data_IF_658097331273
#
_entry.id   IF_658097331273
#
_cell.length_a   1.000
_cell.length_b   1.000
_cell.length_c   1.000
_cell.angle_alpha   90.00
_cell.angle_beta   90.00
_cell.angle_gamma   90.00
#
_symmetry.space_group_name_H-M   'P 1'
#
loop_
_entity.id
_entity.type
_entity.pdbx_description
1 polymer ?
#
# COMPACT_ATOMS: atom_id res chain seq x y z
N UNK A 1 -24.76 -4.68 -6.58
CA UNK A 1 -23.55 -3.92 -5.78
C UNK A 1 -23.45 -4.05 -4.78
N UNK A 2 -22.28 -5.25 -4.61
CA UNK A 2 -21.59 -5.99 -3.76
C UNK A 2 -21.24 -4.53 -2.68
N UNK A 3 -21.93 -4.80 -1.33
CA UNK A 3 -22.04 -4.18 -0.06
C UNK A 3 -20.52 -4.29 0.59
N UNK A 4 -19.42 -3.60 1.10
CA UNK A 4 -18.27 -4.18 1.69
C UNK A 4 -18.93 -3.61 2.75
N UNK A 5 -18.04 -4.57 4.26
CA UNK A 5 -18.14 -4.26 5.64
C UNK A 5 -17.50 -2.86 5.90
N UNK A 6 -18.17 -1.95 6.43
CA UNK A 6 -17.31 -0.34 6.89
C UNK A 6 -16.23 -0.33 7.37
N UNK A 7 -15.77 -1.25 7.71
CA UNK A 7 -13.91 -1.66 7.84
C UNK A 7 -13.27 -1.72 7.04
N UNK A 8 -13.68 -2.62 6.29
CA UNK A 8 -12.81 -2.76 4.87
C UNK A 8 -12.61 -1.66 4.03
N UNK A 9 -14.00 -0.78 4.01
CA UNK A 9 -13.76 0.19 3.15
C UNK A 9 -13.15 1.54 3.48
N UNK A 10 -12.81 1.29 4.85
CA UNK A 10 -11.87 2.58 5.76
C UNK A 10 -10.43 2.47 5.62
N UNK A 11 -10.47 0.58 6.00
CA UNK A 11 -9.15 0.25 5.29
C UNK A 11 -8.25 0.25 4.24
N UNK A 12 -9.00 0.79 2.52
CA UNK A 12 -8.59 0.32 1.55
C UNK A 12 -8.63 2.04 1.60
N UNK A 13 -9.49 2.78 2.32
CA UNK A 13 -9.55 4.31 1.64
C UNK A 13 -7.88 4.90 2.55
N UNK A 14 -7.57 3.94 3.51
CA UNK A 14 -6.37 4.44 4.07
C UNK A 14 -5.06 3.85 3.52
N UNK A 15 -5.23 2.59 2.87
CA UNK A 15 -4.15 2.51 1.72
C UNK A 15 -4.30 3.18 0.58
N UNK A 16 -4.98 3.82 0.02
CA UNK A 16 -5.07 4.66 -1.50
C UNK A 16 -4.46 6.07 -0.93
N UNK A 17 -4.87 6.39 0.44
CA UNK A 17 -4.23 8.09 0.93
C UNK A 17 -2.63 7.31 1.06
N UNK A 18 -2.38 6.64 1.77
CA UNK A 18 -0.50 5.86 2.07
C UNK A 18 -0.20 5.83 0.38
N UNK A 19 -0.69 5.69 -0.55
CA UNK A 19 0.13 5.15 -1.82
C UNK A 19 1.48 5.18 -2.52
N UNK A 20 1.61 6.54 -2.17
CA UNK A 20 2.99 7.30 -2.26
C UNK A 20 3.96 6.95 -1.40
N UNK A 21 3.52 6.93 -0.19
CA UNK A 21 4.51 6.26 1.15
C UNK A 21 4.55 4.47 0.91
N UNK A 22 3.38 3.86 0.65
CA UNK A 22 3.67 2.45 0.40
C UNK A 22 4.58 2.03 -1.04
N UNK A 23 4.29 2.87 -2.16
CA UNK A 23 5.59 3.03 -3.07
C UNK A 23 6.74 3.49 -2.15
N UNK A 24 7.11 4.32 -1.98
CA UNK A 24 8.74 4.11 -1.47
C UNK A 24 8.87 2.91 -0.16
N UNK A 25 8.48 2.82 0.75
CA UNK A 25 8.41 1.95 1.42
C UNK A 25 8.95 0.17 1.12
N UNK A 26 7.84 0.42 -0.01
CA UNK A 26 8.22 -0.76 -1.10
C UNK A 26 9.91 -0.72 -2.06
N UNK A 27 10.37 0.18 -2.32
CA UNK A 27 11.49 0.88 -3.09
C UNK A 27 12.52 0.69 -2.18
N UNK A 28 12.44 1.05 -0.55
CA UNK A 28 13.44 1.29 0.19
C UNK A 28 13.40 -0.49 0.75
N UNK A 29 12.46 -1.21 0.77
CA UNK A 29 12.52 -2.53 1.51
C UNK A 29 13.26 -3.54 -0.30
N UNK A 30 12.69 -3.36 -0.97
CA UNK A 30 13.67 -3.67 -2.16
C UNK A 30 15.63 -3.65 -2.29
N UNK A 31 15.85 -1.86 -1.80
CA UNK A 31 16.88 -1.62 -2.06
C UNK A 31 17.63 -2.15 -0.47
N UNK A 32 16.93 -2.65 0.61
CA UNK A 32 17.34 -3.37 1.94
C UNK A 32 17.57 -5.23 1.55
N UNK A 33 16.84 -5.10 0.45
CA UNK A 33 16.99 -6.81 0.00
C UNK A 33 18.48 -7.05 -1.07
N UNK A 34 18.44 -6.07 -1.84
CA UNK A 34 19.81 -6.27 -2.52
C UNK A 34 20.60 -5.68 -2.05
N UNK A 35 20.78 -4.70 -1.25
CA UNK A 35 22.08 -4.56 -0.52
C UNK A 35 21.81 -4.67 1.11
N UNK A 36 22.05 -6.01 1.27
CA UNK A 36 21.74 -6.40 2.69
C UNK A 36 23.12 -6.14 3.00
N UNK A 37 22.54 -4.94 4.17
CA UNK A 37 24.32 -4.13 5.18
C UNK A 37 24.89 -5.23 5.52
N UNK A 38 26.00 -5.82 5.18
CA UNK A 38 26.86 -6.70 5.73
C UNK A 38 26.67 -6.60 6.87
N UNK A 39 26.24 -7.70 7.98
CA UNK A 39 26.01 -7.81 9.23
C UNK A 39 27.55 -7.56 9.70
N UNK A 40 27.75 -5.83 9.77
CA UNK A 40 28.81 -5.83 10.50
C UNK A 40 28.85 -6.40 12.13
N UNK A 41 29.43 -7.10 12.11
CA UNK A 41 29.63 -8.42 13.57
C UNK A 41 30.76 -7.93 14.25
N UNK A 42 30.53 -6.55 14.90
CA UNK A 42 31.90 -6.15 15.25
C UNK A 42 32.20 -6.63 17.52
N UNK A 43 31.15 -8.42 17.21
CA UNK A 43 31.40 -9.05 18.37
C UNK A 43 31.97 -10.35 17.77
N UNK A 44 33.00 -10.17 17.59
CA UNK A 44 34.09 -11.43 17.29
C UNK A 44 34.58 -11.55 18.37
N UNK A 45 33.91 -11.89 19.60
CA UNK A 45 34.61 -12.44 21.02
C UNK A 45 35.16 -13.54 20.39
N UNK A 46 37.22 -13.87 20.50
CA UNK A 46 37.43 -14.95 20.09
C UNK A 46 37.34 -15.66 21.52
N UNK A 47 36.60 -16.48 21.83
CA UNK A 47 36.53 -17.58 22.92
C UNK A 47 35.96 -18.90 22.54
N UNK A 48 37.21 -19.90 23.07
CA UNK A 48 36.43 -20.97 22.90
C UNK A 48 35.30 -21.41 23.41
N UNK A 49 34.34 -22.55 22.53
CA UNK A 49 33.31 -22.80 23.26
C UNK A 49 32.30 -22.36 23.07
N UNK A 50 31.00 -21.66 22.44
CA UNK A 50 29.73 -21.66 22.67
C UNK A 50 28.55 -22.41 21.36
N UNK A 51 28.43 -23.38 21.46
CA UNK A 51 27.53 -23.86 20.63
C UNK A 51 26.52 -23.01 19.68
N UNK A 52 26.72 -22.43 18.81
CA UNK A 52 26.02 -21.55 17.80
C UNK A 52 24.22 -22.27 17.47
N UNK A 53 23.51 -22.08 18.15
CA UNK A 53 22.45 -22.16 18.40
C UNK A 53 21.63 -22.33 17.08
N UNK A 54 21.04 -23.37 16.66
CA UNK A 54 20.32 -23.07 15.30
C UNK A 54 19.18 -22.52 15.35
N UNK A 55 18.90 -21.57 16.20
CA UNK A 55 18.03 -20.29 16.88
C UNK A 55 18.26 -19.62 15.68
N UNK A 56 19.04 -18.65 16.06
CA UNK A 56 19.66 -17.64 15.28
C UNK A 56 19.67 -17.41 13.75
N UNK A 57 19.95 -18.69 12.97
CA UNK A 57 20.22 -18.82 11.57
C UNK A 57 18.30 -19.08 11.50
N UNK A 58 17.43 -19.67 12.33
CA UNK A 58 16.00 -19.70 12.10
C UNK A 58 15.61 -18.12 12.19
N UNK A 59 15.73 -17.56 13.02
CA UNK A 59 15.39 -16.61 13.17
C UNK A 59 15.28 -15.76 11.69
N UNK A 60 16.65 -15.44 11.70
CA UNK A 60 17.23 -14.83 10.32
C UNK A 60 16.32 -14.98 9.02
N UNK A 61 15.72 -16.39 8.82
CA UNK A 61 15.46 -17.29 8.04
C UNK A 61 13.96 -16.60 7.76
N UNK A 62 13.02 -16.44 9.20
CA UNK A 62 11.67 -16.16 9.71
C UNK A 62 11.68 -14.42 9.18
N UNK A 63 11.97 -13.87 10.02
CA UNK A 63 12.32 -12.17 9.90
C UNK A 63 12.45 -12.51 8.13
N UNK A 64 13.20 -12.58 7.62
CA UNK A 64 13.16 -12.49 5.75
C UNK A 64 12.15 -13.09 5.22
N UNK A 65 11.76 -14.15 5.32
CA UNK A 65 10.31 -14.59 4.68
C UNK A 65 9.21 -13.72 5.12
N UNK A 66 9.14 -13.44 6.18
CA UNK A 66 7.82 -12.44 6.58
C UNK A 66 8.09 -10.67 6.19
N UNK A 67 9.05 -10.67 6.18
CA UNK A 67 9.56 -9.28 4.60
C UNK A 67 9.19 -9.25 3.75
N UNK A 68 9.51 -10.86 3.25
CA UNK A 68 9.34 -10.59 1.49
C UNK A 68 7.75 -11.20 1.37
N UNK A 69 6.57 -11.53 2.69
CA UNK A 69 5.23 -11.98 2.08
C UNK A 69 4.73 -10.55 2.67
N UNK A 70 5.26 -9.56 3.05
CA UNK A 70 4.75 -8.30 3.91
C UNK A 70 4.91 -7.45 2.70
N UNK A 71 6.11 -7.55 1.46
CA UNK A 71 6.32 -6.87 0.30
C UNK A 71 5.50 -6.82 -0.20
N UNK A 72 4.67 -8.80 -0.71
CA UNK A 72 4.37 -8.52 -2.28
C UNK A 72 2.69 -8.37 -1.27
N UNK A 73 2.53 -8.24 0.01
CA UNK A 73 1.23 -7.93 -0.10
C UNK A 73 1.04 -6.53 -0.31
N UNK A 74 1.88 -5.51 0.28
CA UNK A 74 2.31 -4.34 0.06
C UNK A 74 1.85 -3.83 -2.09
N UNK A 75 3.10 -4.84 -2.64
CA UNK A 75 3.26 -4.68 -4.08
C UNK A 75 1.32 -5.00 -4.38
N UNK A 76 0.99 -6.38 -3.87
CA UNK A 76 -0.42 -6.66 -4.45
C UNK A 76 -1.51 -5.62 -4.30
N UNK A 77 -1.80 -4.80 -3.19
CA UNK A 77 -2.51 -3.75 -3.12
C UNK A 77 -1.98 -2.61 -3.82
N UNK A 78 -0.84 -2.28 -3.93
CA UNK A 78 -0.11 -1.20 -5.07
C UNK A 78 -0.71 -1.39 -6.38
N UNK A 79 -0.28 -2.43 -6.65
CA UNK A 79 -0.89 -3.08 -8.18
C UNK A 79 -2.15 -2.88 -8.40
N UNK A 80 -3.33 -3.32 -7.42
CA UNK A 80 -4.56 -3.71 -7.58
C UNK A 80 -5.08 -2.11 -7.41
N UNK A 81 -4.61 -0.75 -6.93
CA UNK A 81 -5.10 0.26 -7.06
C UNK A 81 -4.40 1.21 -8.30
N UNK A 82 -3.44 1.16 -8.87
CA UNK A 82 -2.56 1.55 -9.93
C UNK A 82 -3.81 0.70 -11.19
N UNK A 83 -3.87 -0.66 -11.09
CA UNK A 83 -4.46 -1.44 -12.30
C UNK A 83 -6.11 -0.49 -12.30
N UNK A 84 -6.71 -0.37 -11.05
CA UNK A 84 -8.07 0.06 -11.24
C UNK A 84 -8.26 1.48 -11.58
N UNK A 85 -7.28 2.63 -11.03
CA UNK A 85 -6.92 3.67 -11.48
C UNK A 85 -6.88 3.97 -13.01
N UNK A 86 -6.17 2.70 -13.73
CA UNK A 86 -6.02 2.66 -15.08
C UNK A 86 -6.79 2.46 -15.86
N UNK A 87 -8.09 1.86 -15.48
CA UNK A 87 -9.30 1.48 -15.87
C UNK A 87 -9.92 2.79 -16.07
N UNK A 88 -10.20 3.96 -15.05
CA UNK A 88 -11.18 4.88 -14.54
C UNK A 88 -11.13 5.64 -16.26
N UNK A 89 -11.93 6.00 -16.66
CA UNK A 89 -12.64 7.34 -17.40
C UNK A 89 -11.88 8.88 -17.11
N UNK A 90 -11.16 9.41 -17.40
CA UNK A 90 -10.13 10.88 -17.55
C UNK A 90 -10.82 11.70 -16.22
N UNK A 91 -11.80 11.56 -16.41
CA UNK A 91 -13.03 12.84 -16.01
C UNK A 91 -13.21 12.04 -14.20
N UNK A 92 -13.53 10.89 -14.31
CA UNK A 92 -12.79 10.03 -12.69
C UNK A 92 -11.71 9.67 -12.09
N UNK A 93 -10.65 9.74 -12.63
CA UNK A 93 -9.36 9.73 -12.49
C UNK A 93 -9.05 11.41 -12.06
N UNK A 94 -9.55 12.12 -12.77
CA UNK A 94 -9.44 13.75 -11.66
C UNK A 94 -10.14 13.55 -10.46
N UNK A 95 -11.02 13.21 -10.01
CA UNK A 95 -11.59 13.22 -8.86
C UNK A 95 -10.56 12.25 -8.16
N UNK A 96 -10.33 11.60 -8.25
CA UNK A 96 -9.33 10.95 -7.20
C UNK A 96 -8.47 11.59 -7.27
N UNK A 97 -7.36 11.72 -8.21
CA UNK A 97 -6.42 12.39 -7.81
C UNK A 97 -6.70 13.62 -7.02
N UNK A 98 -7.61 14.34 -7.24
CA UNK A 98 -7.99 15.72 -6.37
C UNK A 98 -8.20 15.09 -5.09
N UNK A 99 -8.53 14.15 -4.88
CA UNK A 99 -9.16 13.69 -3.40
C UNK A 99 -8.09 12.96 -3.21
N UNK A 100 -6.95 12.41 -3.45
CA UNK A 100 -6.20 11.38 -2.34
C UNK A 100 -4.69 12.03 -2.82
N UNK A 101 -4.80 12.61 -3.75
CA UNK A 101 -3.03 13.17 -3.99
C UNK A 101 -2.47 14.27 -4.12
N UNK A 102 -4.14 14.79 -3.95
CA UNK A 102 -3.49 16.77 -4.67
C UNK A 102 -3.08 16.84 -2.95
N UNK A 103 -1.86 18.05 -2.93
CA UNK A 103 -1.99 18.53 -1.61
C UNK A 103 -2.71 19.70 -0.83
N UNK A 104 -3.77 20.07 -1.46
CA UNK A 104 -5.02 20.98 -1.19
C UNK A 104 -6.44 19.62 -0.38
N UNK A 105 -6.26 19.64 0.82
CA UNK A 105 -7.44 18.93 1.07
C UNK A 105 -8.74 18.98 1.03
N UNK A 106 -8.97 19.47 -0.30
CA UNK A 106 -10.03 20.10 -0.97
C UNK A 106 -11.53 19.03 -0.56
N UNK A 107 -12.62 20.06 -0.13
CA UNK A 107 -14.15 19.42 0.17
C UNK A 107 -14.58 18.96 -0.98
N UNK A 108 -15.07 17.94 -0.81
CA UNK A 108 -16.00 16.97 -1.65
C UNK A 108 -16.66 17.79 -2.88
N UNK A 109 -17.05 18.99 -2.16
CA UNK A 109 -17.48 20.31 -3.14
C UNK A 109 -17.44 20.91 -4.30
N UNK A 110 -15.97 21.07 -3.28
CA UNK A 110 -15.21 21.73 -4.68
C UNK A 110 -14.25 21.09 -5.51
N UNK A 111 -14.30 19.46 -5.21
CA UNK A 111 -13.53 18.51 -5.71
C UNK A 111 -14.65 18.09 -7.45
N UNK A 112 -16.11 18.51 -7.01
CA UNK A 112 -17.07 18.18 -7.71
C UNK A 112 -17.35 20.09 -8.62
N UNK A 113 -16.96 20.81 -8.12
CA UNK A 113 -17.10 22.27 -8.80
C UNK A 113 -15.72 22.17 -10.21
N UNK A 114 -14.85 21.73 -9.44
CA UNK A 114 -13.35 21.67 -10.48
C UNK A 114 -13.50 20.95 -11.39
N UNK A 115 -14.52 19.28 -11.22
CA UNK A 115 -14.95 18.31 -12.30
C UNK A 115 -16.45 18.98 -12.86
N UNK A 116 -16.55 20.05 -12.76
CA UNK A 116 -18.04 20.44 -13.49
C UNK A 116 -18.94 18.93 -13.56
N UNK A 117 -18.99 18.45 -12.20
CA UNK A 117 -20.35 17.24 -11.70
C UNK A 117 -20.54 17.50 -10.56
N UNK A 118 -22.11 16.61 -10.53
CA UNK A 118 -22.56 17.13 -9.14
C UNK A 118 -22.21 16.63 -8.23
N UNK A 119 -21.97 17.24 -7.06
CA UNK A 119 -21.66 16.30 -5.81
C UNK A 119 -21.78 14.75 -5.66
N UNK A 120 -22.98 14.68 -5.68
CA UNK A 120 -23.44 13.18 -5.95
C UNK A 120 -22.60 12.62 -6.54
N UNK A 121 -22.76 12.99 -7.45
CA UNK A 121 -21.83 11.92 -8.84
C UNK A 121 -20.32 11.61 -8.62
N UNK A 122 -19.65 12.59 -7.77
CA UNK A 122 -18.18 13.01 -7.39
C UNK A 122 -17.78 11.62 -6.27
N UNK A 123 -19.02 11.91 -5.31
CA UNK A 123 -19.29 10.99 -4.06
C UNK A 123 -19.20 9.37 -4.48
N UNK A 124 -20.47 9.34 -5.77
CA UNK A 124 -20.59 8.12 -6.48
C UNK A 124 -19.27 7.43 -6.95
N UNK A 125 -18.41 8.06 -7.89
CA UNK A 125 -17.16 8.06 -8.18
C UNK A 125 -15.67 7.98 -7.08
N UNK A 126 -15.84 8.01 -5.67
CA UNK A 126 -15.60 7.86 -5.27
C UNK A 126 -15.63 6.29 -4.58
N UNK A 127 -16.74 6.74 -3.72
CA UNK A 127 -17.32 5.28 -3.47
C UNK A 127 -17.21 3.68 -4.55
N UNK A 128 -17.04 3.99 -5.69
CA UNK A 128 -16.73 2.89 -6.89
C UNK A 128 -15.94 2.39 -6.66
N UNK A 129 -14.37 3.64 -6.93
CA UNK A 129 -13.30 3.69 -7.11
C UNK A 129 -12.67 2.33 -5.71
N UNK A 130 -13.19 2.89 -4.61
CA UNK A 130 -13.26 1.84 -3.26
C UNK A 130 -13.55 0.51 -3.49
N UNK A 131 -14.90 0.32 -3.82
CA UNK A 131 -15.12 -0.70 -3.91
C UNK A 131 -14.46 -1.63 -5.07
N UNK A 132 -13.98 -0.62 -6.24
CA UNK A 132 -13.46 -1.45 -7.24
C UNK A 132 -12.35 -2.02 -6.66
N UNK A 133 -11.37 -1.39 -6.11
CA UNK A 133 -9.85 -1.78 -5.65
C UNK A 133 -10.30 -2.99 -4.59
N UNK A 134 -11.14 -2.84 -4.06
CA UNK A 134 -11.38 -3.88 -2.84
C UNK A 134 -11.72 -5.53 -3.48
N UNK A 135 -12.58 -4.64 -4.70
CA UNK A 135 -13.31 -6.38 -5.28
C UNK A 135 -12.01 -7.21 -6.22
N UNK A 136 -10.18 -5.99 -6.31
CA UNK A 136 -9.52 -6.56 -7.44
C UNK A 136 -8.27 -7.12 -6.42
N UNK A 137 -8.44 -6.91 -4.93
CA UNK A 137 -7.82 -7.41 -3.80
C UNK A 137 -8.77 -8.60 -3.85
N UNK A 138 -9.21 -8.69 -3.34
CA UNK A 138 -10.21 -9.88 -3.14
C UNK A 138 -10.65 -9.76 -2.02
N UNK A 139 -10.59 -9.02 -1.24
CA UNK A 139 -11.86 -8.14 0.04
C UNK A 139 -13.30 -8.41 -0.17
N UNK A 140 -13.88 -8.49 0.53
CA UNK A 140 -15.59 -8.20 0.47
C UNK A 140 -15.96 -8.48 1.68
#
# INVERSE_FOLDING_TARGET
>A
MTDIKPGTFRYIESEIYNLDNTKKDIQRLRLEILNPTQPVDNNIIYGPLQSAEPARTTEIMATRLMTNKMLRNQEEMVQAIERTYSKLPVEHKKVIQLKYWSSNHLKMEHIADECHMHRNTAGKIRKNFVKAVALEVGMK
#
